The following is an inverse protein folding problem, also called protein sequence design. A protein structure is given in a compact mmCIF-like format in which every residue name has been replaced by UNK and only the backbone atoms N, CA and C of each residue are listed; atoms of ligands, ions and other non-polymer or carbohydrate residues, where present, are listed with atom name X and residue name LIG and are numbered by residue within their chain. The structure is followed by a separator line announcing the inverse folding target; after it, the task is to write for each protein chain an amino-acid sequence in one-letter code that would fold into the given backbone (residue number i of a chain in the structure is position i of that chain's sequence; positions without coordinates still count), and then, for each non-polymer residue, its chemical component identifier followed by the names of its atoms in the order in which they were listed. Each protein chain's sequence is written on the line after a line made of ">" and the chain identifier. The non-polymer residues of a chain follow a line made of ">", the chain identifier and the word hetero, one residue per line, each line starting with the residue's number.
data_IF_760704141988
#
_entry.id   IF_760704141988
#
_cell.length_a   1.000
_cell.length_b   1.000
_cell.length_c   1.000
_cell.angle_alpha   90.00
_cell.angle_beta   90.00
_cell.angle_gamma   90.00
#
_symmetry.space_group_name_H-M   'P 1'
#
loop_
_entity.id
_entity.type
_entity.pdbx_description
1 polymer ?
#
# COMPACT_ATOMS: atom_id res chain seq x y z
N UNK A 1 -30.81 15.85 -56.30
CA UNK A 1 -31.71 14.60 -56.89
C UNK A 1 -31.03 13.66 -56.36
N UNK A 2 -32.46 13.18 -55.02
CA UNK A 2 -33.38 13.03 -54.79
C UNK A 2 -33.05 10.98 -55.30
N UNK A 3 -33.77 10.05 -54.82
CA UNK A 3 -33.69 8.18 -54.78
C UNK A 3 -33.58 7.82 -52.96
N UNK A 4 -34.74 8.05 -52.68
CA UNK A 4 -35.06 6.63 -51.64
C UNK A 4 -36.07 5.92 -52.42
N UNK A 5 -36.07 4.47 -52.64
CA UNK A 5 -36.57 4.11 -51.22
C UNK A 5 -36.35 2.13 -50.93
N UNK A 6 -37.44 1.93 -49.41
CA UNK A 6 -37.34 0.58 -48.93
C UNK A 6 -36.30 -0.14 -48.36
N UNK A 7 -36.65 -0.61 -47.41
CA UNK A 7 -37.53 -1.48 -46.96
C UNK A 7 -37.51 -2.58 -45.98
N UNK A 8 -38.34 -2.73 -45.04
CA UNK A 8 -38.03 -4.36 -44.05
C UNK A 8 -37.78 -4.32 -43.08
N UNK A 9 -39.41 -4.69 -41.82
CA UNK A 9 -38.66 -5.67 -41.17
C UNK A 9 -38.35 -6.68 -40.97
N UNK A 10 -37.71 -7.22 -40.10
CA UNK A 10 -37.93 -9.03 -39.74
C UNK A 10 -37.94 -9.43 -38.36
N UNK A 11 -39.11 -9.32 -37.34
CA UNK A 11 -39.19 -9.94 -36.26
C UNK A 11 -38.43 -11.50 -35.76
N UNK A 12 -37.54 -11.30 -35.39
CA UNK A 12 -37.32 -12.69 -34.77
C UNK A 12 -36.98 -12.77 -33.16
N UNK A 13 -38.15 -13.78 -32.69
CA UNK A 13 -38.17 -14.18 -31.33
C UNK A 13 -36.82 -15.21 -30.73
N UNK A 14 -36.72 -14.71 -29.39
CA UNK A 14 -35.95 -15.49 -28.28
C UNK A 14 -36.05 -16.97 -28.51
N UNK A 15 -35.34 -18.09 -28.59
CA UNK A 15 -35.51 -19.11 -28.47
C UNK A 15 -35.55 -19.69 -26.85
N UNK A 16 -36.44 -20.22 -26.03
CA UNK A 16 -36.29 -20.84 -24.60
C UNK A 16 -35.49 -22.05 -25.11
N UNK A 17 -34.96 -21.97 -23.93
CA UNK A 17 -34.11 -23.71 -23.35
C UNK A 17 -34.57 -23.84 -22.15
N UNK A 18 -35.09 -24.75 -21.66
CA UNK A 18 -35.65 -25.44 -20.66
C UNK A 18 -34.49 -26.45 -19.80
N UNK A 19 -34.96 -26.38 -18.68
CA UNK A 19 -34.22 -27.95 -17.71
C UNK A 19 -33.42 -26.88 -16.89
N UNK A 20 -34.20 -27.72 -15.43
CA UNK A 20 -35.17 -29.33 -15.14
C UNK A 20 -35.27 -28.64 -13.21
N UNK A 21 -35.95 -29.01 -13.05
CA UNK A 21 -36.61 -28.99 -11.11
C UNK A 21 -37.08 -30.67 -11.33
N UNK A 22 -36.31 -30.82 -10.30
CA UNK A 22 -37.14 -32.45 -9.80
C UNK A 22 -36.83 -32.17 -8.40
N UNK A 23 -38.04 -32.05 -7.46
CA UNK A 23 -38.76 -32.51 -6.22
C UNK A 23 -38.20 -33.59 -5.43
N UNK A 24 -38.21 -33.41 -3.90
CA UNK A 24 -38.93 -34.28 -3.15
C UNK A 24 -38.26 -35.34 -2.72
N UNK A 25 -38.12 -35.06 -1.35
CA UNK A 25 -38.45 -36.40 -0.55
C UNK A 25 -38.93 -37.49 -0.57
N UNK A 26 -38.21 -38.54 0.22
CA UNK A 26 -38.73 -39.53 0.94
C UNK A 26 -38.42 -39.79 2.19
N UNK A 27 -39.40 -39.83 3.34
CA UNK A 27 -39.45 -40.47 4.33
C UNK A 27 -38.66 -41.67 4.07
N UNK A 28 -37.93 -42.49 5.68
CA UNK A 28 -37.66 -43.73 6.06
C UNK A 28 -38.13 -43.57 7.68
N UNK A 29 -39.09 -44.57 7.81
CA UNK A 29 -39.51 -44.67 9.43
C UNK A 29 -38.10 -45.93 9.68
N UNK A 30 -37.87 -45.73 10.91
CA UNK A 30 -37.02 -47.45 11.46
C UNK A 30 -36.87 -47.12 13.01
N UNK A 31 -37.88 -47.85 13.02
CA UNK A 31 -38.00 -48.08 14.47
C UNK A 31 -37.08 -49.20 14.55
N UNK A 32 -36.19 -48.80 16.52
CA UNK A 32 -35.11 -49.89 17.19
C UNK A 32 -34.99 -49.52 18.13
N UNK A 33 -35.87 -49.97 19.03
CA UNK A 33 -35.44 -50.05 20.36
C UNK A 33 -33.91 -50.47 20.94
N UNK A 34 -33.30 -49.49 21.48
CA UNK A 34 -32.02 -50.31 22.50
C UNK A 34 -32.32 -49.75 24.03
N UNK A 35 -32.86 -49.79 25.18
CA UNK A 35 -32.57 -49.77 26.10
C UNK A 35 -30.91 -49.40 26.43
N UNK A 36 -30.58 -48.47 27.11
CA UNK A 36 -29.12 -48.26 27.47
C UNK A 36 -28.90 -47.52 28.61
N UNK A 37 -29.13 -47.42 29.72
CA UNK A 37 -28.83 -46.63 30.94
C UNK A 37 -27.61 -45.90 30.71
N UNK A 38 -26.92 -44.62 30.79
CA UNK A 38 -25.99 -44.08 30.78
C UNK A 38 -26.08 -42.45 31.79
N UNK A 39 -25.80 -42.39 32.66
CA UNK A 39 -25.42 -41.66 33.44
C UNK A 39 -25.61 -39.94 32.92
N UNK A 40 -25.98 -39.70 33.79
CA UNK A 40 -26.43 -37.52 33.37
C UNK A 40 -24.69 -37.25 34.03
N UNK A 41 -24.24 -36.71 32.65
CA UNK A 41 -22.68 -35.81 32.81
C UNK A 41 -23.50 -34.14 32.61
N UNK A 42 -23.31 -33.64 34.05
CA UNK A 42 -23.22 -32.14 33.33
C UNK A 42 -22.77 -31.57 32.78
N UNK A 43 -22.79 -30.48 31.65
CA UNK A 43 -22.06 -29.58 31.07
C UNK A 43 -21.66 -28.41 32.06
N UNK A 44 -20.19 -29.12 32.21
CA UNK A 44 -19.45 -28.05 32.89
C UNK A 44 -19.81 -25.87 32.45
N UNK A 45 -20.27 -25.04 33.09
CA UNK A 45 -19.87 -23.68 33.28
C UNK A 45 -18.67 -23.26 32.09
N UNK A 46 -19.43 -22.72 31.41
CA UNK A 46 -18.54 -21.74 30.46
C UNK A 46 -18.09 -20.41 31.16
N UNK A 47 -16.73 -20.69 32.01
CA UNK A 47 -16.08 -19.71 32.45
C UNK A 47 -15.38 -18.84 31.32
N UNK A 48 -16.24 -17.89 30.82
CA UNK A 48 -15.57 -17.09 29.78
C UNK A 48 -14.86 -15.67 30.58
N UNK A 49 -13.65 -16.41 31.62
CA UNK A 49 -12.94 -14.68 32.01
C UNK A 49 -12.18 -14.60 31.08
N UNK A 50 -12.52 -13.07 30.48
CA UNK A 50 -11.33 -12.27 29.42
C UNK A 50 -10.44 -12.11 30.27
N UNK A 51 -9.04 -12.48 30.38
CA UNK A 51 -8.15 -11.68 30.95
C UNK A 51 -7.96 -10.38 29.96
N UNK A 52 -8.29 -9.36 30.84
CA UNK A 52 -7.58 -8.33 30.33
C UNK A 52 -6.18 -7.67 30.13
N UNK A 53 -5.50 -7.64 29.06
CA UNK A 53 -4.22 -7.68 28.57
C UNK A 53 -3.97 -6.07 28.83
N UNK A 54 -3.14 -5.50 29.80
CA UNK A 54 -2.77 -4.65 30.63
C UNK A 54 -2.09 -3.90 29.21
N UNK A 55 -2.43 -3.37 28.26
CA UNK A 55 -0.91 -2.62 27.79
C UNK A 55 -0.76 -1.36 28.51
N UNK A 56 0.80 -1.87 28.63
CA UNK A 56 1.82 -0.80 29.45
C UNK A 56 1.59 0.26 28.68
N UNK A 57 1.62 1.52 28.79
CA UNK A 57 1.78 2.82 27.96
C UNK A 57 3.46 3.00 27.95
N UNK A 58 3.22 2.64 26.69
CA UNK A 58 5.78 3.21 26.82
C UNK A 58 6.20 4.41 27.25
N UNK A 59 6.97 4.81 28.39
CA UNK A 59 7.61 5.78 28.26
C UNK A 59 7.36 6.94 27.75
N UNK A 60 7.30 8.15 27.39
CA UNK A 60 7.40 9.07 26.48
C UNK A 60 9.06 9.64 26.96
N UNK A 61 10.34 9.14 26.37
CA UNK A 61 11.62 9.58 26.45
C UNK A 61 11.88 10.59 24.93
N UNK A 62 12.39 11.44 25.44
CA UNK A 62 13.71 11.93 24.56
C UNK A 62 13.52 13.21 23.94
N UNK A 63 13.31 14.41 25.02
CA UNK A 63 13.92 15.49 24.25
C UNK A 63 14.86 15.64 23.53
N UNK A 64 14.50 15.54 21.66
CA UNK A 64 16.02 15.88 21.10
C UNK A 64 16.43 17.42 21.23
N UNK A 65 17.67 17.43 22.08
CA UNK A 65 18.37 18.57 21.85
C UNK A 65 18.95 19.40 21.18
N UNK A 66 18.31 19.82 19.67
CA UNK A 66 18.99 20.63 18.71
C UNK A 66 20.38 21.18 19.09
N UNK A 67 21.40 20.23 18.94
CA UNK A 67 22.56 21.33 18.89
C UNK A 67 22.39 22.84 18.10
N UNK A 68 23.44 23.68 18.68
CA UNK A 68 23.62 25.35 17.65
C UNK A 68 24.51 24.49 16.84
N UNK A 69 24.31 24.62 15.35
CA UNK A 69 25.30 25.20 13.99
C UNK A 69 26.72 26.51 14.87
N UNK A 70 27.42 25.97 15.29
CA UNK A 70 29.13 26.79 14.87
C UNK A 70 29.53 26.27 13.70
N UNK A 71 30.03 28.09 13.45
CA UNK A 71 30.31 29.04 12.10
C UNK A 71 31.41 27.79 11.84
N UNK A 72 31.93 27.40 10.18
CA UNK A 72 33.05 26.86 9.86
C UNK A 72 33.70 28.40 9.54
N UNK A 73 35.18 28.95 9.38
CA UNK A 73 35.91 29.54 8.94
C UNK A 73 35.81 29.28 7.51
N UNK A 74 35.75 30.36 6.47
CA UNK A 74 36.37 30.46 5.14
C UNK A 74 37.56 29.93 4.81
N UNK A 75 37.45 29.15 3.93
CA UNK A 75 38.90 28.54 2.93
C UNK A 75 38.58 28.83 1.76
N UNK A 76 39.06 29.31 0.69
CA UNK A 76 38.92 29.55 -0.75
C UNK A 76 39.62 28.59 -0.87
N UNK A 77 39.04 27.94 -2.34
CA UNK A 77 39.91 27.43 -3.11
C UNK A 77 39.10 27.03 -4.43
N UNK A 78 39.55 27.56 -5.68
CA UNK A 78 38.62 27.25 -6.64
C UNK A 78 39.12 25.84 -7.10
N UNK A 79 38.57 25.04 -7.63
CA UNK A 79 38.72 24.53 -9.24
C UNK A 79 37.42 24.24 -9.87
N UNK A 80 37.20 25.18 -11.35
CA UNK A 80 36.68 24.32 -12.50
C UNK A 80 35.76 23.39 -12.54
N UNK A 81 34.36 23.98 -12.12
CA UNK A 81 33.00 23.74 -12.59
C UNK A 81 32.51 24.18 -13.40
N UNK A 82 32.42 22.63 -14.81
CA UNK A 82 31.73 22.13 -15.95
C UNK A 82 30.22 22.41 -15.11
N UNK A 83 29.75 23.48 -16.02
CA UNK A 83 28.20 23.91 -15.26
C UNK A 83 27.17 23.21 -16.05
N UNK A 84 26.85 21.83 -15.67
CA UNK A 84 25.71 21.20 -15.76
C UNK A 84 24.47 22.41 -15.62
N UNK A 85 23.88 23.00 -16.73
CA UNK A 85 22.69 23.94 -16.48
C UNK A 85 21.67 22.55 -16.00
N UNK A 86 21.42 22.66 -14.88
CA UNK A 86 19.93 21.44 -14.93
C UNK A 86 19.06 23.27 -15.08
N UNK A 87 18.00 22.76 -16.24
CA UNK A 87 16.94 23.77 -16.36
C UNK A 87 16.02 23.26 -14.84
N UNK A 88 15.52 24.42 -14.30
CA UNK A 88 14.88 24.06 -13.20
C UNK A 88 13.44 23.94 -14.02
N UNK A 89 13.00 22.64 -13.67
CA UNK A 89 11.78 22.64 -13.95
C UNK A 89 10.69 23.45 -13.19
N UNK A 90 9.88 24.30 -14.01
CA UNK A 90 8.74 24.94 -13.70
C UNK A 90 7.98 24.43 -13.92
N UNK A 91 7.40 24.35 -12.25
CA UNK A 91 6.29 23.14 -12.13
C UNK A 91 7.24 22.30 -10.94
N UNK A 92 6.99 22.73 -9.52
CA UNK A 92 8.19 21.88 -8.53
C UNK A 92 6.97 20.57 -7.99
N UNK A 93 6.81 19.81 -7.67
CA UNK A 93 6.41 18.70 -7.63
C UNK A 93 5.06 18.72 -6.98
N UNK A 94 4.36 17.83 -7.51
CA UNK A 94 2.55 18.24 -7.33
C UNK A 94 1.81 17.10 -6.98
N UNK A 95 1.34 17.40 -5.66
CA UNK A 95 0.38 16.20 -5.04
C UNK A 95 -1.28 16.86 -5.37
N UNK A 96 -1.50 15.61 -6.19
CA UNK A 96 -3.16 15.53 -6.30
C UNK A 96 -3.98 14.80 -4.87
N UNK A 97 -5.04 15.63 -4.76
CA UNK A 97 -6.07 15.43 -3.65
C UNK A 97 -7.18 14.75 -4.50
N UNK A 98 -7.85 13.47 -4.25
CA UNK A 98 -8.72 13.18 -5.14
C UNK A 98 -10.16 12.37 -3.71
N UNK A 99 -11.22 12.57 -4.53
CA UNK A 99 -12.55 11.94 -3.04
C UNK A 99 -12.80 13.18 -2.21
N UNK A 100 -13.58 12.15 -1.57
CA UNK A 100 -13.87 12.85 -0.27
C UNK A 100 -14.82 14.28 -0.64
N UNK A 101 -15.45 14.70 1.31
CA UNK A 101 -15.79 15.55 1.11
C UNK A 101 -15.24 16.77 0.69
N UNK A 102 -15.54 17.83 0.68
CA UNK A 102 -15.48 19.20 0.25
C UNK A 102 -14.55 19.93 1.93
N UNK A 103 -14.73 19.30 2.67
CA UNK A 103 -14.61 20.01 4.27
C UNK A 103 -13.23 18.84 4.36
N UNK A 104 -12.88 17.54 3.95
CA UNK A 104 -11.95 16.52 4.01
C UNK A 104 -10.94 17.24 3.07
N UNK A 105 -11.33 17.54 1.92
CA UNK A 105 -10.22 18.35 0.67
C UNK A 105 -9.68 19.58 1.67
N UNK A 106 -10.60 20.26 2.24
CA UNK A 106 -9.45 21.33 2.81
C UNK A 106 -8.48 21.05 4.05
N UNK A 107 -9.01 20.43 4.38
CA UNK A 107 -8.35 19.46 5.41
C UNK A 107 -6.77 18.91 5.28
N UNK A 108 -6.72 18.50 4.35
CA UNK A 108 -5.61 17.59 3.40
C UNK A 108 -5.13 18.45 2.75
N UNK A 109 -5.36 19.63 2.24
CA UNK A 109 -4.37 20.71 1.92
C UNK A 109 -4.03 21.03 3.16
N UNK A 110 -4.89 21.32 3.71
CA UNK A 110 -4.29 22.54 4.97
C UNK A 110 -3.23 21.39 6.12
N UNK A 111 -2.99 19.97 5.82
CA UNK A 111 -2.40 19.03 6.56
C UNK A 111 -0.96 19.04 5.69
N UNK A 112 -1.21 19.44 4.00
CA UNK A 112 0.17 18.98 3.02
C UNK A 112 1.25 20.17 2.65
N UNK A 113 -0.15 21.37 2.92
CA UNK A 113 0.89 23.22 2.75
C UNK A 113 1.79 22.80 3.43
N UNK A 114 2.10 22.40 4.57
CA UNK A 114 3.61 22.98 4.87
C UNK A 114 4.58 22.26 4.56
N UNK A 115 4.48 20.78 3.84
CA UNK A 115 5.46 20.52 2.93
C UNK A 115 6.44 20.96 1.95
N UNK A 116 5.37 22.34 1.58
CA UNK A 116 6.19 22.99 -0.08
C UNK A 116 5.96 22.31 -0.97
N UNK A 117 4.68 21.51 -0.97
CA UNK A 117 4.91 20.72 -2.44
C UNK A 117 3.53 21.21 -2.89
N UNK A 118 3.43 21.77 -4.13
CA UNK A 118 2.36 21.90 -4.82
C UNK A 118 0.76 21.47 -4.54
N UNK A 119 0.30 21.51 -3.82
CA UNK A 119 -1.42 20.64 -3.64
C UNK A 119 -2.91 21.38 -4.02
N UNK A 120 -3.25 20.24 -5.15
CA UNK A 120 -4.41 20.23 -5.88
C UNK A 120 -5.30 19.33 -5.30
N UNK A 121 -6.47 20.05 -4.86
CA UNK A 121 -7.83 19.11 -4.86
C UNK A 121 -8.76 18.72 -5.79
N UNK A 122 -9.49 17.61 -5.89
CA UNK A 122 -10.39 17.75 -6.87
C UNK A 122 -10.92 16.58 -6.80
N UNK A 123 -12.34 16.82 -7.12
CA UNK A 123 -13.41 15.41 -6.70
C UNK A 123 -12.84 14.40 -7.80
N UNK A 124 -13.22 13.04 -7.32
CA UNK A 124 -12.87 12.11 -8.72
C UNK A 124 -13.42 12.12 -9.95
N UNK A 125 -14.57 12.87 -10.20
CA UNK A 125 -14.77 12.72 -11.42
C UNK A 125 -14.13 13.71 -12.73
N UNK A 126 -13.50 14.95 -11.69
CA UNK A 126 -12.80 16.36 -12.34
C UNK A 126 -11.46 15.57 -12.20
N UNK A 127 -11.15 15.02 -11.08
CA UNK A 127 -9.70 13.74 -11.59
C UNK A 127 -9.83 13.09 -12.77
N UNK A 128 -10.81 12.35 -12.93
CA UNK A 128 -10.70 11.17 -14.17
C UNK A 128 -10.75 11.88 -15.69
N UNK A 129 -11.52 13.00 -15.81
CA UNK A 129 -12.41 13.65 -16.95
C UNK A 129 -10.85 14.20 -17.70
N UNK A 130 -11.56 13.97 -18.96
CA UNK A 130 -10.33 13.62 -20.16
C UNK A 130 -9.69 15.29 -19.95
N UNK A 131 -8.16 15.21 -20.28
CA UNK A 131 -8.16 16.66 -19.96
C UNK A 131 -8.55 17.24 -21.66
N UNK A 132 -8.36 18.75 -20.89
CA UNK A 132 -9.23 19.54 -22.41
C UNK A 132 -7.69 19.87 -23.02
N UNK A 133 -7.67 18.96 -24.36
CA UNK A 133 -6.38 19.47 -24.86
C UNK A 133 -5.32 19.78 -24.56
N UNK A 134 -4.64 19.94 -23.52
CA UNK A 134 -3.19 20.38 -22.83
C UNK A 134 -2.92 19.08 -21.62
N UNK A 135 -1.43 19.38 -21.91
CA UNK A 135 -0.46 17.73 -21.14
C UNK A 135 -0.72 18.09 -19.57
N UNK A 136 -1.86 17.30 -19.19
CA UNK A 136 -1.87 17.77 -17.94
C UNK A 136 -0.72 17.02 -17.20
N UNK A 137 0.13 17.63 -15.92
CA UNK A 137 1.22 17.55 -15.71
C UNK A 137 0.96 16.75 -14.63
N UNK A 138 1.68 15.20 -14.66
CA UNK A 138 1.62 14.15 -13.76
C UNK A 138 1.53 14.56 -12.54
N UNK A 139 1.27 13.72 -11.73
CA UNK A 139 1.41 14.47 -10.22
C UNK A 139 2.54 12.99 -9.74
N UNK A 140 3.47 13.99 -9.02
CA UNK A 140 4.17 13.13 -8.33
C UNK A 140 3.62 12.39 -7.34
N UNK A 141 2.75 12.58 -6.89
CA UNK A 141 2.07 11.44 -5.57
C UNK A 141 0.60 11.97 -5.98
N UNK A 142 -0.21 10.43 -5.57
CA UNK A 142 -1.85 11.00 -5.96
C UNK A 142 -1.84 10.08 -4.22
N UNK A 143 -3.17 11.11 -3.54
CA UNK A 143 -3.68 10.93 -2.55
C UNK A 143 -5.52 10.79 -2.26
N UNK A 144 -5.70 9.70 -2.45
CA UNK A 144 -7.21 9.42 -2.27
C UNK A 144 -7.41 9.03 -1.27
N UNK A 145 -8.95 9.88 -0.65
CA UNK A 145 -9.92 9.91 0.41
C UNK A 145 -10.69 9.56 -0.22
N UNK A 146 -11.19 8.07 0.67
CA UNK A 146 -12.76 7.43 0.04
C UNK A 146 -13.17 7.25 1.90
N UNK A 147 -14.72 7.88 1.92
CA UNK A 147 -15.49 8.07 3.03
C UNK A 147 -16.65 7.01 3.00
N UNK A 148 -17.09 6.38 1.78
CA UNK A 148 -18.16 5.58 1.80
C UNK A 148 -17.23 4.30 1.75
N UNK A 149 -18.52 3.46 1.33
CA UNK A 149 -18.23 1.80 2.03
C UNK A 149 -16.62 1.54 1.16
N UNK A 150 -16.55 -0.14 1.49
CA UNK A 150 -15.09 -0.96 0.94
C UNK A 150 -15.31 -0.41 -0.23
N UNK A 151 -16.63 -1.23 -0.73
CA UNK A 151 -16.62 -1.33 -2.53
C UNK A 151 -16.51 -0.06 -3.37
N UNK A 152 -16.79 1.06 -2.66
CA UNK A 152 -16.74 2.52 -3.02
C UNK A 152 -14.96 2.78 -3.03
N UNK A 153 -14.27 2.74 -1.91
CA UNK A 153 -13.40 2.98 -2.15
C UNK A 153 -12.04 2.07 -3.13
N UNK A 154 -12.70 0.90 -3.37
CA UNK A 154 -12.07 -0.13 -4.40
C UNK A 154 -12.42 0.23 -5.95
N UNK A 155 -13.49 0.40 -5.78
CA UNK A 155 -13.90 1.14 -7.28
C UNK A 155 -13.28 2.42 -7.54
N UNK A 156 -13.26 3.06 -7.02
CA UNK A 156 -11.98 4.81 -6.69
C UNK A 156 -10.41 4.39 -7.12
N UNK A 157 -9.90 3.53 -6.40
CA UNK A 157 -8.90 2.26 -6.51
C UNK A 157 -8.69 1.93 -8.34
N UNK A 158 -9.31 1.50 -8.65
CA UNK A 158 -9.72 0.93 -9.66
C UNK A 158 -9.66 1.75 -10.54
N UNK A 159 -10.50 2.84 -10.67
CA UNK A 159 -10.50 4.18 -11.86
C UNK A 159 -9.42 4.67 -11.65
N UNK A 160 -9.08 5.08 -10.90
CA UNK A 160 -7.24 5.98 -10.13
C UNK A 160 -6.42 5.04 -11.14
N UNK A 161 -6.44 3.51 -10.92
CA UNK A 161 -5.75 2.69 -11.64
C UNK A 161 -4.89 2.38 -12.93
N UNK A 162 -6.20 2.40 -13.39
CA UNK A 162 -7.21 2.44 -14.91
C UNK A 162 -6.64 3.89 -15.69
N UNK A 163 -6.66 5.05 -15.02
CA UNK A 163 -5.97 6.60 -15.48
C UNK A 163 -5.02 6.23 -16.27
N UNK A 164 -4.11 6.42 -17.08
CA UNK A 164 -2.82 6.27 -17.53
C UNK A 164 -1.64 7.61 -17.08
N UNK A 165 -2.17 8.57 -16.74
CA UNK A 165 -1.40 9.31 -16.30
C UNK A 165 -1.51 9.26 -14.51
N UNK A 166 -2.36 9.56 -13.72
CA UNK A 166 -2.86 8.82 -12.41
C UNK A 166 -2.39 7.57 -11.92
N UNK A 167 -2.32 6.87 -12.34
CA UNK A 167 -2.19 5.03 -12.18
C UNK A 167 -0.83 4.88 -11.98
N UNK A 168 0.30 5.65 -13.00
CA UNK A 168 1.58 5.52 -12.71
C UNK A 168 2.23 6.86 -11.32
N UNK A 169 1.48 7.03 -10.80
CA UNK A 169 1.83 7.72 -9.86
C UNK A 169 1.88 6.84 -8.21
N UNK A 170 2.88 7.10 -7.59
CA UNK A 170 2.42 6.86 -5.99
C UNK A 170 1.20 7.22 -5.17
N UNK A 171 0.44 6.10 -5.08
CA UNK A 171 -0.96 6.42 -4.73
C UNK A 171 -0.75 5.83 -2.94
N UNK A 172 -1.56 7.12 -2.34
CA UNK A 172 -1.15 7.40 -1.12
C UNK A 172 -2.96 7.05 -0.67
N UNK A 173 -3.42 6.07 0.40
CA UNK A 173 -4.96 6.03 0.67
C UNK A 173 -5.33 6.43 2.02
N UNK A 174 -6.23 7.58 2.10
CA UNK A 174 -6.27 8.04 3.96
C UNK A 174 -7.72 7.47 4.04
N UNK A 175 -7.88 6.58 4.84
CA UNK A 175 -8.90 5.99 4.98
C UNK A 175 -9.44 6.56 6.21
N UNK A 176 -10.93 6.31 6.65
CA UNK A 176 -11.60 7.17 7.62
C UNK A 176 -11.73 5.80 9.19
N UNK A 177 -11.78 4.88 8.67
CA UNK A 177 -11.81 3.74 9.95
C UNK A 177 -10.30 2.74 9.31
N UNK A 178 -9.86 2.27 10.53
CA UNK A 178 -8.98 1.36 10.92
C UNK A 178 -9.73 -0.23 10.93
N UNK A 179 -9.78 -0.21 9.51
CA UNK A 179 -9.86 -1.52 8.58
C UNK A 179 -9.44 -2.39 8.36
N UNK A 180 -8.60 -2.99 8.57
CA UNK A 180 -7.55 -4.06 8.05
C UNK A 180 -8.12 -4.89 6.52
N UNK A 181 -9.44 -4.99 6.23
CA UNK A 181 -9.68 -5.72 5.09
C UNK A 181 -9.54 -4.53 4.26
N UNK A 182 -9.90 -3.76 4.45
CA UNK A 182 -9.52 -2.10 3.73
C UNK A 182 -8.20 -2.08 3.12
N UNK A 183 -7.53 -1.81 4.30
CA UNK A 183 -5.79 -1.72 4.37
C UNK A 183 -5.17 -2.81 3.16
N UNK A 184 -5.79 -3.94 3.08
CA UNK A 184 -4.80 -5.43 2.57
C UNK A 184 -5.76 -4.99 1.03
N UNK A 185 -6.70 -4.82 1.08
CA UNK A 185 -7.09 -4.66 -0.22
C UNK A 185 -6.59 -3.24 -1.33
N UNK A 186 -6.25 -2.43 -0.18
CA UNK A 186 -5.76 -1.20 -0.87
C UNK A 186 -4.23 -1.49 -1.43
N UNK A 187 -3.57 -2.48 -0.34
CA UNK A 187 -2.11 -2.56 -0.89
C UNK A 187 -2.14 -3.47 -2.31
N UNK A 188 -2.74 -4.16 -2.11
CA UNK A 188 -3.49 -5.05 -3.38
C UNK A 188 -3.60 -4.45 -4.67
N UNK A 189 -4.11 -3.20 -5.01
CA UNK A 189 -4.54 -2.34 -5.63
C UNK A 189 -3.46 -1.59 -5.51
N UNK A 190 -2.39 -1.75 -5.47
CA UNK A 190 -1.29 -0.98 -5.82
C UNK A 190 -0.84 0.28 -4.58
N UNK A 191 -2.10 0.71 -3.30
CA UNK A 191 -1.35 1.60 -2.88
C UNK A 191 0.15 1.87 -2.19
N UNK A 192 0.73 2.53 -2.19
CA UNK A 192 1.97 2.67 -1.49
C UNK A 192 2.47 2.77 -0.58
N UNK A 193 0.90 3.79 0.06
CA UNK A 193 0.90 3.50 1.47
C UNK A 193 -0.55 3.92 1.92
N UNK A 194 -0.69 3.78 3.25
CA UNK A 194 -1.97 3.95 3.44
C UNK A 194 -2.32 4.40 5.25
N UNK A 195 -3.01 5.64 5.14
CA UNK A 195 -3.00 6.72 6.45
C UNK A 195 -4.47 6.41 6.86
N UNK A 196 -4.74 5.61 8.10
CA UNK A 196 -5.93 6.00 8.79
C UNK A 196 -5.84 6.94 10.22
N UNK A 197 -7.25 7.25 10.61
CA UNK A 197 -7.15 7.53 12.24
C UNK A 197 -6.74 7.07 13.12
N UNK A 198 -5.75 7.82 14.44
CA UNK A 198 -6.13 8.87 14.32
C UNK A 198 -4.86 9.83 13.40
N UNK A 199 -5.83 10.62 12.09
CA UNK A 199 -4.99 11.23 11.50
C UNK A 199 -4.19 12.41 11.59
N UNK A 200 -2.43 11.91 11.59
CA UNK A 200 -1.82 13.02 12.09
C UNK A 200 -0.92 13.58 10.94
N UNK A 201 -1.61 14.75 11.06
CA UNK A 201 -0.82 15.34 9.68
C UNK A 201 0.73 15.51 9.22
N UNK A 202 1.60 15.27 10.46
CA UNK A 202 2.67 15.24 10.21
C UNK A 202 3.22 13.60 9.59
N UNK A 203 2.69 12.37 10.26
CA UNK A 203 2.94 11.26 9.31
C UNK A 203 2.53 11.20 7.86
N UNK A 204 0.85 12.10 7.28
CA UNK A 204 0.93 12.32 5.90
C UNK A 204 1.67 12.75 5.93
N UNK A 205 1.90 14.41 6.03
CA UNK A 205 3.28 15.00 5.46
C UNK A 205 4.53 14.03 4.94
N UNK A 206 4.75 13.35 5.92
CA UNK A 206 6.06 13.06 6.04
C UNK A 206 5.73 11.83 5.07
N UNK A 207 5.01 11.44 4.84
CA UNK A 207 4.87 10.18 3.78
C UNK A 207 4.23 10.50 2.65
N UNK A 208 3.70 11.28 2.26
CA UNK A 208 4.04 12.05 0.75
C UNK A 208 5.29 12.66 0.40
N UNK A 209 5.38 13.58 1.27
CA UNK A 209 7.07 14.26 1.05
C UNK A 209 8.10 13.09 0.51
N UNK A 210 7.96 12.03 1.12
CA UNK A 210 8.79 10.76 1.05
C UNK A 210 8.55 10.35 -0.20
N UNK A 211 7.37 10.18 -0.93
CA UNK A 211 6.79 9.47 -2.08
C UNK A 211 6.81 10.38 -2.72
N UNK A 212 6.78 11.80 -2.73
CA UNK A 212 7.06 12.70 -4.05
C UNK A 212 8.79 12.67 -4.49
N UNK A 213 9.53 12.27 -3.88
CA UNK A 213 10.86 12.31 -3.73
C UNK A 213 11.66 10.70 -3.82
N UNK A 214 10.80 9.90 -4.24
CA UNK A 214 10.64 8.90 -4.88
C UNK A 214 10.81 8.99 -6.22
N UNK A 215 11.95 8.69 -6.93
CA UNK A 215 12.23 8.76 -8.67
C UNK A 215 11.83 7.12 -8.66
N UNK A 216 10.83 7.07 -9.68
CA UNK A 216 10.75 6.44 -10.73
C UNK A 216 11.98 6.49 -11.14
N UNK A 217 13.16 5.71 -11.34
CA UNK A 217 14.46 5.40 -11.62
C UNK A 217 14.86 5.31 -13.31
N UNK A 218 14.47 7.05 -14.12
CA UNK A 218 14.66 7.42 -15.24
C UNK A 218 16.63 8.19 -15.28
N UNK A 219 16.68 8.68 -13.92
CA UNK A 219 17.88 9.15 -14.21
C UNK A 219 19.54 8.01 -13.55
N UNK A 220 18.91 6.82 -12.79
CA UNK A 220 20.55 5.80 -13.04
C UNK A 220 19.84 4.58 -13.94
N UNK A 221 20.85 4.50 -14.52
CA UNK A 221 20.64 3.88 -15.95
C UNK A 221 20.48 2.22 -15.32
N UNK A 222 20.21 1.85 -14.11
CA UNK A 222 20.13 0.91 -13.49
C UNK A 222 18.61 0.37 -13.84
N UNK A 223 18.20 -0.25 -15.19
CA UNK A 223 17.56 -0.97 -15.52
C UNK A 223 16.37 -1.87 -14.46
N UNK A 224 17.26 -2.73 -13.32
CA UNK A 224 16.75 -3.25 -12.31
C UNK A 224 15.49 -2.13 -11.62
N UNK A 225 16.28 -0.98 -11.40
CA UNK A 225 15.12 0.00 -10.39
C UNK A 225 13.59 -0.57 -10.83
N UNK A 226 13.06 -0.78 -12.20
CA UNK A 226 11.81 -0.59 -12.82
C UNK A 226 11.25 -1.53 -12.54
N UNK A 227 11.61 -2.09 -11.58
CA UNK A 227 10.63 -3.34 -11.07
C UNK A 227 10.25 -3.24 -9.55
N UNK A 228 10.67 -1.88 -9.04
CA UNK A 228 10.49 -1.90 -7.55
C UNK A 228 9.34 -0.99 -7.31
N UNK A 229 8.04 -1.28 -6.78
CA UNK A 229 7.06 -0.36 -6.27
C UNK A 229 7.45 0.46 -4.84
N UNK A 230 6.97 1.60 -4.47
CA UNK A 230 7.06 2.25 -3.33
C UNK A 230 6.10 1.78 -3.00
N UNK A 231 6.20 1.38 -1.53
CA UNK A 231 5.47 0.65 -0.23
C UNK A 231 5.95 1.33 1.42
N UNK A 232 5.19 1.95 1.55
CA UNK A 232 5.83 2.96 2.77
C UNK A 232 4.81 1.37 4.02
N UNK A 233 5.47 1.08 4.23
CA UNK A 233 4.56 0.08 5.35
C UNK A 233 5.82 -0.07 6.93
N UNK A 234 4.96 -0.18 8.00
CA UNK A 234 5.55 -0.13 9.19
C UNK A 234 5.66 -1.88 9.68
N UNK A 235 6.88 -2.26 9.68
CA UNK A 235 7.50 -3.35 10.10
C UNK A 235 8.34 -3.78 11.44
N UNK A 236 7.97 -5.13 11.43
CA UNK A 236 8.85 -5.80 12.13
C UNK A 236 10.03 -6.22 12.09
N UNK A 237 11.44 -6.61 12.31
CA UNK A 237 12.21 -7.49 11.58
C UNK A 237 13.07 -8.29 12.92
N UNK A 238 12.40 -9.86 12.81
CA UNK A 238 12.54 -10.37 13.86
C UNK A 238 14.07 -11.24 13.15
N UNK A 239 14.99 -11.18 14.38
CA UNK A 239 16.63 -11.52 14.52
C UNK A 239 16.63 -12.56 14.60
N UNK A 240 17.22 -13.61 14.34
CA UNK A 240 17.91 -15.15 15.11
C UNK A 240 18.37 -15.09 15.91
N UNK A 241 18.89 -14.23 16.57
CA UNK A 241 18.94 -13.75 18.45
C UNK A 241 18.27 -13.56 19.12
N UNK A 242 16.60 -13.80 18.38
CA UNK A 242 15.50 -13.22 19.12
C UNK A 242 15.31 -11.27 19.33
N UNK A 243 16.16 -10.82 18.88
CA UNK A 243 16.01 -9.43 18.81
C UNK A 243 14.54 -9.05 17.75
N UNK A 244 14.01 -8.00 18.39
CA UNK A 244 12.63 -6.91 16.85
C UNK A 244 13.43 -6.05 17.10
N UNK A 245 13.56 -5.80 15.18
CA UNK A 245 13.91 -4.13 15.07
C UNK A 245 12.67 -3.74 14.58
N UNK A 246 11.68 -2.72 14.91
CA UNK A 246 11.27 -1.72 14.36
C UNK A 246 11.46 -1.74 13.19
N UNK A 247 10.52 -1.44 12.11
CA UNK A 247 11.72 -0.72 10.75
C UNK A 247 9.94 -0.19 9.86
N UNK A 248 11.10 0.34 8.76
CA UNK A 248 9.57 0.46 7.90
C UNK A 248 10.30 0.25 6.35
N UNK A 249 9.08 -0.60 5.89
CA UNK A 249 9.96 -0.77 4.25
C UNK A 249 9.40 0.36 3.58
N UNK A 250 10.03 0.34 2.36
CA UNK A 250 10.29 1.46 1.48
C UNK A 250 9.84 0.86 -0.13
N UNK A 251 10.18 -0.05 -0.56
CA UNK A 251 10.09 -0.56 -1.65
C UNK A 251 9.95 -2.43 -1.89
N UNK A 252 9.43 -2.43 -2.75
CA UNK A 252 9.40 -4.30 -2.55
C UNK A 252 9.26 -4.01 -4.30
N UNK A 253 9.84 -5.38 -4.73
CA UNK A 253 9.76 -5.80 -5.70
C UNK A 253 9.27 -7.55 -5.91
N UNK A 254 9.44 -8.64 -6.62
CA UNK A 254 8.99 -9.58 -6.77
C UNK A 254 10.30 -10.47 -6.06
N UNK A 255 10.70 -10.43 -5.55
CA UNK A 255 12.15 -11.01 -5.15
C UNK A 255 12.67 -10.29 -3.60
N UNK A 256 12.12 -9.49 -3.15
CA UNK A 256 12.68 -8.97 -2.21
C UNK A 256 11.99 -6.99 -1.71
N UNK A 257 12.57 -6.76 -0.95
CA UNK A 257 12.04 -5.21 -0.08
C UNK A 257 13.67 -4.82 0.13
N UNK A 258 13.26 -3.34 0.24
CA UNK A 258 13.79 -2.42 1.32
C UNK A 258 13.41 -1.87 2.44
N UNK A 259 13.92 -2.00 3.54
CA UNK A 259 13.52 -1.49 5.02
C UNK A 259 14.29 -0.91 5.69
N UNK A 260 14.01 0.45 6.19
CA UNK A 260 14.50 1.58 6.95
C UNK A 260 14.71 0.86 8.45
N UNK A 261 16.03 0.32 9.21
CA UNK A 261 16.20 -0.24 10.44
C UNK A 261 16.95 0.87 11.47
N UNK A 262 16.32 0.94 12.85
CA UNK A 262 17.16 1.53 13.89
C UNK A 262 18.87 0.97 13.48
N UNK A 263 19.20 0.12 13.72
CA UNK A 263 20.27 -0.70 13.44
C UNK A 263 21.00 -1.56 12.45
N UNK A 264 22.49 -1.23 11.97
CA UNK A 264 22.62 -2.62 10.96
C UNK A 264 22.89 -4.08 11.26
N UNK A 265 22.23 -4.56 10.62
CA UNK A 265 21.68 -5.72 10.64
C UNK A 265 22.98 -6.43 9.00
N UNK A 266 23.86 -7.54 9.55
CA UNK A 266 24.43 -8.31 8.71
C UNK A 266 24.02 -8.68 7.29
N UNK A 267 24.78 -8.77 5.98
CA UNK A 267 24.41 -9.34 5.16
C UNK A 267 24.61 -11.20 5.84
N UNK A 268 23.82 -11.89 5.01
CA UNK A 268 23.17 -12.82 4.94
C UNK A 268 22.72 -13.47 6.27
N UNK A 269 22.60 -12.81 7.12
CA UNK A 269 21.39 -12.81 8.52
C UNK A 269 19.92 -13.12 7.42
N UNK A 270 19.28 -13.96 7.98
CA UNK A 270 17.65 -14.72 8.16
C UNK A 270 16.98 -14.04 8.94
N UNK A 271 15.85 -13.47 8.50
CA UNK A 271 15.18 -12.72 9.20
C UNK A 271 13.78 -12.94 9.01
N UNK A 272 12.90 -12.97 9.62
CA UNK A 272 11.73 -12.83 9.67
C UNK A 272 10.67 -11.40 9.61
N UNK A 273 10.57 -11.27 8.77
CA UNK A 273 9.36 -9.42 8.23
C UNK A 273 7.63 -9.84 8.52
N UNK A 274 7.70 -8.83 9.65
CA UNK A 274 6.41 -8.77 9.89
C UNK A 274 5.77 -7.62 9.62
N UNK A 275 4.81 -7.76 8.58
CA UNK A 275 3.93 -5.59 8.07
C UNK A 275 3.03 -5.84 8.92
N UNK A 276 2.84 -4.74 9.19
CA UNK A 276 1.22 -3.66 10.03
C UNK A 276 0.37 -3.15 9.15
N UNK A 277 -0.61 -3.05 9.52
CA UNK A 277 -1.96 -2.59 8.80
C UNK A 277 -2.48 -1.83 9.75
N UNK A 278 -2.46 -0.20 10.36
CA UNK A 278 -3.52 0.36 11.33
C UNK A 278 -2.94 -0.18 12.35
N UNK A 279 -1.79 -0.23 12.65
CA UNK A 279 -1.28 -0.65 14.11
C UNK A 279 -1.71 -1.99 14.66
N UNK A 280 -2.51 -2.81 13.90
CA UNK A 280 -2.65 -4.37 13.66
C UNK A 280 -1.11 -5.44 13.09
N UNK A 281 -0.77 -6.38 13.37
CA UNK A 281 0.01 -7.41 12.87
C UNK A 281 -0.34 -7.41 11.07
N UNK A 282 -0.36 -8.08 10.52
CA UNK A 282 -1.12 -8.78 9.71
C UNK A 282 -1.23 -10.38 9.73
N UNK A 283 -0.24 -10.63 11.19
CA UNK A 283 -0.49 -12.07 11.49
C UNK A 283 0.46 -13.28 10.57
N UNK A 284 1.22 -12.48 9.56
CA UNK A 284 2.32 -13.12 8.85
C UNK A 284 3.41 -12.96 8.41
N UNK A 285 4.30 -14.00 8.56
CA UNK A 285 5.77 -13.70 8.71
C UNK A 285 6.44 -14.03 7.10
N UNK A 286 6.97 -12.96 6.86
CA UNK A 286 7.86 -13.20 5.68
C UNK A 286 9.14 -13.59 5.63
N UNK A 287 9.63 -14.92 5.82
CA UNK A 287 11.05 -15.49 5.51
C UNK A 287 11.68 -14.25 4.49
N UNK A 288 13.28 -13.65 4.70
CA UNK A 288 14.00 -13.42 4.04
C UNK A 288 15.55 -13.29 4.40
N UNK A 289 16.38 -12.79 3.57
CA UNK A 289 17.81 -13.07 3.92
C UNK A 289 18.18 -11.69 3.61
N UNK A 290 18.82 -10.98 4.64
CA UNK A 290 19.87 -9.72 4.10
C UNK A 290 20.92 -9.84 2.86
N UNK A 291 20.35 -9.31 1.99
CA UNK A 291 21.19 -9.60 0.96
C UNK A 291 22.49 -8.45 1.24
N UNK A 292 22.17 -7.50 1.74
CA UNK A 292 22.86 -5.82 1.15
C UNK A 292 22.40 -5.05 2.37
N UNK A 293 23.69 -4.43 3.12
CA UNK A 293 22.99 -3.46 4.11
C UNK A 293 23.60 -1.77 3.72
N UNK A 294 23.07 -0.87 4.02
CA UNK A 294 23.31 0.11 3.17
C UNK A 294 23.03 1.13 4.25
N UNK A 295 24.37 2.54 4.69
CA UNK A 295 24.56 3.35 5.35
C UNK A 295 23.92 4.85 4.71
N UNK A 296 22.73 5.14 3.90
CA UNK A 296 22.79 6.47 3.26
C UNK A 296 23.11 7.12 3.95
N UNK A 297 22.52 7.92 5.38
CA UNK A 297 23.23 8.73 6.11
C UNK A 297 23.59 8.01 7.40
N UNK A 298 24.73 8.90 8.17
CA UNK A 298 25.20 8.34 9.81
C UNK A 298 23.41 7.73 10.62
N UNK A 299 23.67 6.42 11.29
CA UNK A 299 22.18 6.25 12.29
C UNK A 299 20.93 5.50 11.21
N UNK A 300 21.37 6.06 9.59
CA UNK A 300 20.38 5.41 8.91
C UNK A 300 20.51 4.25 8.25
N UNK A 301 20.14 3.21 8.45
CA UNK A 301 20.39 1.78 8.16
C UNK A 301 19.08 1.55 7.31
N UNK A 302 19.92 1.00 6.05
CA UNK A 302 18.75 0.24 5.27
C UNK A 302 18.61 -1.20 4.79
N UNK A 303 18.32 -2.28 4.93
CA UNK A 303 18.47 -3.41 4.62
C UNK A 303 17.81 -3.63 3.69
N UNK A 304 18.44 -4.05 2.72
CA UNK A 304 18.04 -4.67 0.99
C UNK A 304 17.90 -6.46 1.44
N UNK A 305 16.54 -6.44 1.82
CA UNK A 305 16.23 -8.18 1.57
C UNK A 305 15.69 -8.44 0.61
N UNK A 306 16.14 -10.01 0.42
CA UNK A 306 15.73 -11.39 -0.64
C UNK A 306 15.08 -12.14 0.21
N UNK A 307 13.62 -12.30 0.14
CA UNK A 307 12.50 -12.97 0.58
C UNK A 307 13.23 -14.61 0.00
N UNK A 308 12.55 -15.43 0.93
CA UNK A 308 13.39 -16.87 0.64
C UNK A 308 12.31 -17.70 1.49
N UNK A 309 12.74 -18.95 1.24
CA UNK A 309 11.39 -19.93 1.66
C UNK A 309 9.70 -19.62 1.04
N UNK A 310 8.83 -19.97 2.02
CA UNK A 310 7.54 -19.64 2.06
C UNK A 310 7.27 -17.85 1.24
N UNK A 311 8.16 -17.23 1.79
CA UNK A 311 8.41 -15.62 1.27
C UNK A 311 8.40 -15.24 0.86
N UNK A 312 9.35 -15.95 -0.23
CA UNK A 312 8.98 -15.77 -1.68
C UNK A 312 8.34 -16.16 -2.78
N UNK A 313 7.44 -16.86 -2.30
CA UNK A 313 5.97 -17.00 -2.74
C UNK A 313 4.63 -16.38 -2.38
N UNK A 314 5.19 -16.38 -1.56
CA UNK A 314 3.58 -14.97 -0.69
C UNK A 314 4.31 -13.71 -0.57
N UNK A 315 5.27 -13.21 -0.76
CA UNK A 315 5.48 -11.82 -0.14
C UNK A 315 5.05 -11.38 -1.92
N UNK A 316 5.11 -11.63 -2.89
CA UNK A 316 4.39 -10.98 -4.31
C UNK A 316 3.36 -10.63 -4.19
N UNK A 317 2.54 -11.96 -3.71
CA UNK A 317 1.16 -12.16 -3.72
C UNK A 317 0.93 -10.35 -2.49
N UNK A 318 1.27 -10.70 -1.24
CA UNK A 318 0.32 -10.08 -0.29
C UNK A 318 0.89 -8.93 -0.92
N UNK A 319 1.74 -7.81 -1.50
CA UNK A 319 2.12 -6.84 -1.84
C UNK A 319 1.97 -6.31 -2.96
N UNK A 320 0.75 -7.07 -4.03
CA UNK A 320 0.62 -6.92 -5.36
C UNK A 320 1.58 -6.94 -6.11
N UNK A 321 3.01 -7.01 -6.48
CA UNK A 321 3.93 -7.13 -7.26
C UNK A 321 3.83 -8.06 -8.03
N UNK A 322 3.67 -7.19 -9.75
CA UNK A 322 3.93 -8.23 -10.57
C UNK A 322 5.01 -9.64 -10.59
N UNK A 323 4.68 -10.71 -10.53
CA UNK A 323 6.24 -11.71 -10.45
C UNK A 323 6.36 -11.93 -11.68
N UNK A 324 7.74 -11.27 -12.08
CA UNK A 324 8.04 -11.56 -13.41
C UNK A 324 8.21 -13.05 -14.61
N UNK A 325 7.60 -14.28 -13.11
CA UNK A 325 7.56 -15.22 -13.85
C UNK A 325 6.51 -15.89 -14.68
N UNK A 326 5.54 -15.13 -15.00
CA UNK A 326 4.83 -15.46 -15.97
C UNK A 326 5.20 -15.69 -17.51
N UNK A 327 6.42 -16.21 -17.57
CA UNK A 327 7.18 -16.02 -19.18
C UNK A 327 8.05 -17.18 -19.14
N UNK A 328 8.37 -17.96 -18.39
CA UNK A 328 8.58 -18.99 -18.44
C UNK A 328 8.08 -20.29 -18.65
N UNK A 329 7.00 -20.36 -18.60
CA UNK A 329 6.31 -22.09 -18.93
C UNK A 329 4.69 -21.89 -19.81
N UNK A 330 5.92 -21.55 -20.95
CA UNK A 330 4.96 -22.00 -22.43
C UNK A 330 5.82 -22.16 -23.53
N UNK A 331 7.05 -22.92 -23.83
CA UNK A 331 7.54 -22.96 -24.41
C UNK A 331 8.00 -24.74 -24.79
#
# INVERSE_FOLDING_TARGET
>A
MVGVPGGSASSGTPEDVSGADSSAAKSGDGEGDADGDGDAITPPASNSARTSVSIRPYPARGRLSIPRPGRPNVREGTPGGRVTIHTVREGGPVILVVGGSAEDGRWLEAALRPSGLAVTVRPLEDALAPPAAETRPRPDVVVLHERRRREDLLESLDRVRADPELGRSPLVVVDHERDIERFIAAVGRGAAACVCPPLDPAYLRATVTRLARWRDGKESGDRRRRRRRPLLLRVDVHLPDGRTLGGLLRDVSGTGCRIEAPERVAPGTEVSITPYGYDASLEFRIGAIVHRHLEPAPGQHVLACRFAGTGAVMAPRLFAVKSGLAGIAAG
#
